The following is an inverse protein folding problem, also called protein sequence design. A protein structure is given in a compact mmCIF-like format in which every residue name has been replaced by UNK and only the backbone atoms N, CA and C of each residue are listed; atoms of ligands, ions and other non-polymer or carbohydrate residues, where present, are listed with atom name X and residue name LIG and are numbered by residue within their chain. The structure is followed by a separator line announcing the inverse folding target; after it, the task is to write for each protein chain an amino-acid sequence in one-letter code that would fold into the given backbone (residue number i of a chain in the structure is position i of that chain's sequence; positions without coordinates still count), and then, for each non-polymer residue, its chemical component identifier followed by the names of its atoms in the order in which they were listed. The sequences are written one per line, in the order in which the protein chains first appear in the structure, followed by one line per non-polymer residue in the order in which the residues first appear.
data_IF_744309933947
#
_entry.id   IF_744309933947
#
_cell.length_a   1.000
_cell.length_b   1.000
_cell.length_c   1.000
_cell.angle_alpha   90.00
_cell.angle_beta   90.00
_cell.angle_gamma   90.00
#
_symmetry.space_group_name_H-M   'P 1'
#
loop_
_entity.id
_entity.type
_entity.pdbx_description
1 polymer ?
#
# COMPACT_ATOMS: atom_id res chain seq x y z
N UNK A 1 -7.93 -28.46 8.94
CA UNK A 1 -6.87 -28.64 9.60
C UNK A 1 -7.51 -27.84 11.31
N UNK A 2 -7.35 -28.29 12.79
CA UNK A 2 -7.99 -27.08 14.10
C UNK A 2 -7.33 -26.19 14.12
N UNK A 3 -7.79 -24.67 14.43
CA UNK A 3 -7.64 -23.54 14.75
C UNK A 3 -6.55 -24.29 15.97
N UNK A 4 -6.86 -24.92 17.09
CA UNK A 4 -6.16 -25.19 18.44
C UNK A 4 -5.18 -25.62 18.06
N UNK A 5 -4.65 -27.09 16.73
CA UNK A 5 -3.36 -27.71 16.59
C UNK A 5 -2.68 -26.65 15.61
N UNK A 6 -2.99 -25.24 14.97
CA UNK A 6 -2.16 -23.92 14.59
C UNK A 6 -1.71 -23.81 15.78
N UNK A 7 -2.34 -22.71 16.35
CA UNK A 7 -2.14 -22.44 17.89
C UNK A 7 -1.10 -22.99 18.38
N UNK A 8 -1.51 -24.07 19.08
CA UNK A 8 -0.46 -24.91 19.70
C UNK A 8 1.09 -24.96 19.39
N UNK A 9 1.28 -25.57 17.47
CA UNK A 9 2.38 -25.06 16.61
C UNK A 9 2.93 -23.93 16.71
N UNK A 10 2.34 -22.97 16.69
CA UNK A 10 3.15 -21.76 16.59
C UNK A 10 3.56 -21.23 17.76
N UNK A 11 3.02 -21.59 19.01
CA UNK A 11 3.33 -20.92 20.23
C UNK A 11 4.76 -21.85 20.93
N UNK A 12 4.94 -22.75 20.40
CA UNK A 12 5.77 -24.18 20.93
C UNK A 12 7.08 -24.53 19.64
N UNK A 13 6.71 -24.43 18.07
CA UNK A 13 6.80 -24.98 17.24
C UNK A 13 8.48 -24.27 16.85
N UNK A 14 9.50 -25.13 16.03
CA UNK A 14 10.56 -24.17 15.60
C UNK A 14 10.11 -24.27 13.99
N UNK A 15 10.86 -22.69 13.48
CA UNK A 15 10.45 -22.38 11.97
C UNK A 15 9.58 -23.22 11.06
N UNK A 16 10.54 -24.12 10.99
CA UNK A 16 9.68 -25.30 9.86
C UNK A 16 8.50 -26.06 9.98
N UNK A 17 7.96 -26.29 11.56
CA UNK A 17 7.09 -26.74 11.73
C UNK A 17 6.00 -25.65 11.80
N UNK A 18 6.12 -24.46 11.93
CA UNK A 18 5.17 -23.44 11.79
C UNK A 18 5.16 -23.43 10.62
N UNK A 19 6.12 -22.94 9.53
CA UNK A 19 5.66 -22.63 8.10
C UNK A 19 4.71 -23.70 7.50
N UNK A 20 4.74 -25.39 8.10
CA UNK A 20 4.02 -26.30 7.33
C UNK A 20 2.77 -26.35 7.46
N UNK A 21 2.53 -25.78 9.28
CA UNK A 21 1.25 -26.03 9.77
C UNK A 21 0.66 -24.64 8.99
N UNK A 22 1.18 -23.21 9.13
CA UNK A 22 0.92 -22.30 8.55
C UNK A 22 0.41 -21.85 7.34
N UNK A 23 1.35 -22.95 6.18
CA UNK A 23 0.49 -23.17 4.85
C UNK A 23 -0.52 -23.73 4.47
N UNK A 24 -0.70 -24.85 5.49
CA UNK A 24 -2.05 -25.75 5.61
C UNK A 24 -3.41 -25.08 5.71
N UNK A 25 -3.10 -23.81 6.70
CA UNK A 25 -4.13 -23.28 7.25
C UNK A 25 -4.24 -22.07 6.03
N UNK A 26 -3.34 -21.51 5.52
CA UNK A 26 -3.62 -20.86 4.64
C UNK A 26 -4.40 -20.80 3.63
N UNK A 27 -3.74 -22.33 2.60
CA UNK A 27 -4.51 -23.00 1.77
C UNK A 27 -5.96 -23.09 2.21
N UNK A 28 -6.00 -23.54 3.21
CA UNK A 28 -7.90 -23.53 3.76
C UNK A 28 -8.75 -22.72 3.91
N UNK A 29 -7.71 -21.10 3.99
CA UNK A 29 -8.72 -19.88 4.02
C UNK A 29 -8.30 -18.76 3.46
N UNK A 30 -7.41 -19.12 1.91
CA UNK A 30 -6.99 -17.84 1.80
C UNK A 30 -8.27 -17.33 0.87
N UNK A 31 -9.72 -18.02 0.98
CA UNK A 31 -10.86 -17.05 0.26
C UNK A 31 -11.79 -17.04 1.49
N UNK A 32 -11.57 -17.01 2.86
CA UNK A 32 -12.29 -16.69 3.75
C UNK A 32 -12.47 -15.48 3.74
N UNK A 33 -14.25 -15.04 3.93
CA UNK A 33 -14.27 -13.58 4.53
C UNK A 33 -15.21 -13.46 5.35
N UNK A 34 -15.74 -14.63 6.07
CA UNK A 34 -16.75 -14.87 6.96
C UNK A 34 -16.19 -16.07 8.16
N UNK A 35 -16.11 -15.46 8.91
CA UNK A 35 -15.74 -15.84 10.26
C UNK A 35 -16.70 -16.03 11.52
N UNK A 36 -16.48 -17.71 11.77
CA UNK A 36 -17.26 -17.80 12.53
C UNK A 36 -16.95 -17.02 14.30
N UNK A 37 -18.11 -16.57 15.25
CA UNK A 37 -17.79 -15.85 16.66
C UNK A 37 -17.45 -16.94 17.77
N UNK A 38 -18.00 -18.41 17.31
CA UNK A 38 -17.45 -19.21 18.20
C UNK A 38 -15.84 -19.58 18.47
N UNK A 39 -15.03 -19.44 17.28
CA UNK A 39 -13.37 -19.40 16.82
C UNK A 39 -12.90 -17.93 17.22
N UNK A 40 -13.62 -16.50 17.63
CA UNK A 40 -12.94 -15.23 17.59
C UNK A 40 -11.74 -14.95 18.91
N UNK A 41 -11.45 -15.53 20.11
CA UNK A 41 -10.74 -15.88 21.25
C UNK A 41 -9.41 -16.34 20.59
N UNK A 42 -9.46 -17.50 20.02
CA UNK A 42 -8.41 -18.12 19.28
C UNK A 42 -8.12 -17.57 18.15
N UNK A 43 -8.61 -17.20 16.81
CA UNK A 43 -7.98 -16.16 16.08
C UNK A 43 -7.13 -14.64 16.41
N UNK A 44 -7.59 -14.40 17.50
CA UNK A 44 -6.95 -12.77 18.19
C UNK A 44 -5.61 -13.47 18.62
N UNK A 45 -5.53 -14.77 19.40
CA UNK A 45 -4.42 -15.43 20.06
C UNK A 45 -3.53 -15.70 19.15
N UNK A 46 -4.13 -16.56 18.18
CA UNK A 46 -3.06 -17.13 16.75
C UNK A 46 -2.77 -15.45 16.06
N UNK A 47 -3.15 -14.76 15.82
CA UNK A 47 -3.16 -12.79 15.68
C UNK A 47 -1.53 -12.41 16.49
N UNK A 48 -2.06 -12.30 17.72
CA UNK A 48 -1.18 -11.94 18.85
C UNK A 48 0.55 -12.64 18.89
N UNK A 49 -0.07 -14.41 18.44
CA UNK A 49 1.41 -15.24 18.26
C UNK A 49 2.34 -14.59 17.20
N UNK A 50 1.60 -14.77 15.78
CA UNK A 50 2.11 -14.30 14.63
C UNK A 50 3.37 -13.20 15.01
N UNK A 51 2.09 -11.92 15.10
CA UNK A 51 3.05 -10.71 15.26
C UNK A 51 4.99 -11.24 15.99
N UNK A 52 4.55 -11.99 17.45
CA UNK A 52 5.37 -12.08 18.53
C UNK A 52 6.44 -13.00 17.41
N UNK A 53 6.30 -14.06 16.67
CA UNK A 53 6.82 -14.91 15.67
C UNK A 53 8.05 -13.83 14.97
N UNK A 54 7.22 -12.92 14.39
CA UNK A 54 7.78 -12.24 13.38
C UNK A 54 8.71 -11.30 13.58
N UNK A 55 8.71 -10.48 14.89
CA UNK A 55 9.63 -10.70 15.86
C UNK A 55 11.26 -11.29 15.28
N UNK A 56 11.44 -12.46 15.44
CA UNK A 56 12.05 -12.98 15.48
C UNK A 56 12.66 -13.30 13.90
N UNK A 57 14.43 -13.98 14.00
CA UNK A 57 14.84 -13.78 12.43
C UNK A 57 14.25 -15.20 11.87
N UNK A 58 13.72 -14.57 10.99
CA UNK A 58 13.32 -16.00 9.99
C UNK A 58 13.86 -15.87 8.46
N UNK A 59 13.61 -17.19 8.03
CA UNK A 59 13.80 -17.27 6.88
C UNK A 59 12.51 -16.35 5.52
N UNK A 60 12.80 -15.72 4.47
CA UNK A 60 12.01 -15.01 3.75
C UNK A 60 10.47 -15.80 3.94
N UNK A 61 10.40 -17.25 3.19
CA UNK A 61 9.15 -18.02 3.19
C UNK A 61 8.47 -18.27 4.38
N UNK A 62 9.12 -18.28 5.32
CA UNK A 62 8.32 -18.31 6.73
C UNK A 62 7.72 -16.87 6.62
N UNK A 63 8.21 -15.99 6.77
CA UNK A 63 7.53 -14.90 7.12
C UNK A 63 6.61 -14.55 6.13
N UNK A 64 6.88 -14.60 4.98
CA UNK A 64 5.74 -14.38 4.15
C UNK A 64 4.31 -15.11 4.67
N UNK A 65 4.50 -16.85 4.85
CA UNK A 65 3.78 -17.50 5.18
C UNK A 65 2.58 -16.94 6.80
N UNK A 66 3.77 -16.05 7.54
CA UNK A 66 3.35 -15.83 8.53
C UNK A 66 2.05 -14.69 8.38
N UNK A 67 2.79 -13.55 7.15
CA UNK A 67 2.19 -12.56 6.64
C UNK A 67 0.61 -12.84 6.57
N UNK A 68 0.99 -13.68 4.95
CA UNK A 68 -0.25 -14.55 4.60
C UNK A 68 -1.37 -14.32 5.41
N UNK A 69 -0.88 -15.26 6.65
CA UNK A 69 -1.77 -15.58 7.96
C UNK A 69 -2.66 -14.43 8.84
N UNK A 70 -1.57 -13.06 8.63
CA UNK A 70 -2.26 -12.04 9.28
C UNK A 70 -3.08 -11.46 8.34
N UNK A 71 -2.68 -11.50 7.04
CA UNK A 71 -3.63 -10.73 5.81
C UNK A 71 -4.97 -11.38 6.28
N UNK A 72 -5.17 -12.97 6.22
CA UNK A 72 -6.42 -13.63 5.92
C UNK A 72 -6.89 -12.76 7.71
N UNK A 73 -6.26 -13.33 8.54
CA UNK A 73 -7.45 -12.77 9.58
C UNK A 73 -7.45 -11.04 9.78
N UNK A 74 -6.68 -10.42 9.54
CA UNK A 74 -6.70 -9.03 8.87
C UNK A 74 -8.14 -8.30 8.59
N UNK A 75 -8.95 -9.53 7.80
CA UNK A 75 -10.17 -9.64 6.84
C UNK A 75 -11.50 -9.73 8.19
N UNK A 76 -11.46 -10.28 9.06
CA UNK A 76 -12.11 -10.56 10.40
C UNK A 76 -11.80 -9.11 11.26
N UNK A 77 -12.81 -8.14 11.06
CA UNK A 77 -12.65 -6.77 12.13
C UNK A 77 -12.94 -7.24 13.13
N UNK A 78 -13.58 -8.34 13.59
CA UNK A 78 -13.35 -8.66 15.33
C UNK A 78 -12.40 -9.00 15.98
N UNK A 79 -11.33 -9.59 15.11
CA UNK A 79 -9.49 -10.09 15.61
C UNK A 79 -8.69 -8.89 14.81
N UNK A 80 -8.98 -7.70 14.52
CA UNK A 80 -8.31 -6.55 14.50
C UNK A 80 -7.73 -5.91 15.92
N UNK A 81 -7.63 -6.33 17.30
CA UNK A 81 -7.20 -5.62 18.25
C UNK A 81 -5.70 -6.50 18.31
N UNK A 82 -5.64 -6.96 18.22
CA UNK A 82 -3.73 -7.25 18.11
C UNK A 82 -2.58 -7.00 16.92
N UNK A 83 -3.80 -6.62 16.22
CA UNK A 83 -2.89 -5.50 14.74
C UNK A 83 -2.93 -4.38 15.11
N UNK A 84 -3.44 -3.83 15.75
CA UNK A 84 -3.73 -2.17 16.21
C UNK A 84 -2.94 -2.05 17.31
N UNK A 85 -2.00 -2.48 17.53
CA UNK A 85 -0.48 -1.58 18.68
C UNK A 85 0.64 -0.90 17.32
N UNK A 86 1.20 0.03 18.88
CA UNK A 86 2.38 0.53 17.80
C UNK A 86 3.70 -0.83 17.52
N UNK A 87 3.52 -0.97 18.53
CA UNK A 87 4.86 -2.41 18.26
C UNK A 87 3.95 -3.12 17.06
N UNK A 88 3.34 -4.02 17.34
CA UNK A 88 2.85 -4.67 16.16
C UNK A 88 2.56 -3.90 14.47
N UNK A 89 2.23 -2.60 14.31
CA UNK A 89 2.36 -1.99 13.42
C UNK A 89 3.96 -1.41 12.76
N UNK A 90 4.67 -1.52 13.76
CA UNK A 90 5.88 -1.27 13.43
C UNK A 90 6.62 -2.30 13.13
N UNK A 91 6.55 -3.21 13.25
CA UNK A 91 6.76 -4.69 12.94
C UNK A 91 5.94 -5.35 11.45
N UNK A 92 5.27 -4.54 11.14
CA UNK A 92 4.61 -5.46 10.17
C UNK A 92 5.25 -4.12 8.92
N UNK A 93 5.53 -2.87 9.40
CA UNK A 93 5.94 -1.57 8.81
C UNK A 93 7.17 -1.67 8.26
N UNK A 94 8.13 -2.49 8.81
CA UNK A 94 9.50 -3.12 9.04
C UNK A 94 9.68 -4.24 7.80
N UNK A 95 8.51 -4.95 8.26
CA UNK A 95 8.62 -6.08 6.95
C UNK A 95 8.02 -5.76 5.39
N UNK A 96 6.97 -4.46 5.45
CA UNK A 96 6.75 -3.81 4.46
C UNK A 96 8.24 -2.85 3.95
N UNK A 97 9.31 -2.64 5.00
CA UNK A 97 10.25 -2.22 4.33
C UNK A 97 9.68 -0.13 4.02
N UNK A 98 9.18 0.21 4.82
CA UNK A 98 8.61 1.43 5.06
C UNK A 98 9.04 2.19 6.37
N UNK A 99 9.33 1.46 7.25
CA UNK A 99 9.83 2.70 8.74
C UNK A 99 10.66 3.81 8.27
N UNK A 100 10.14 4.76 8.51
CA UNK A 100 11.18 6.14 8.70
C UNK A 100 12.23 6.09 9.98
N UNK A 101 13.41 6.26 9.58
CA UNK A 101 14.80 6.40 10.22
C UNK A 101 15.49 7.16 8.69
N UNK A 102 16.05 8.36 10.03
CA UNK A 102 17.31 8.79 9.29
C UNK A 102 18.31 8.27 9.06
N UNK A 103 18.84 7.67 9.51
CA UNK A 103 19.96 7.44 9.41
C UNK A 103 20.96 5.75 8.91
N UNK A 104 19.61 5.05 8.80
CA UNK A 104 20.43 3.14 8.66
C UNK A 104 19.90 2.58 7.44
N UNK A 105 20.78 2.39 6.58
CA UNK A 105 20.93 0.92 5.76
C UNK A 105 19.80 -0.01 6.17
N UNK A 106 18.99 -0.02 5.33
CA UNK A 106 18.17 -1.42 5.97
C UNK A 106 18.36 -2.59 5.00
N UNK A 107 18.34 -3.49 5.72
CA UNK A 107 18.50 -4.39 4.42
C UNK A 107 17.35 -4.49 4.22
N UNK A 108 17.19 -4.77 2.99
CA UNK A 108 15.98 -4.59 2.22
C UNK A 108 15.49 -5.95 2.20
N UNK A 109 14.28 -6.30 2.94
CA UNK A 109 13.15 -7.09 3.17
C UNK A 109 13.06 -8.13 1.18
N UNK A 110 12.98 -9.20 1.37
CA UNK A 110 12.83 -9.72 0.74
C UNK A 110 11.13 -9.40 -0.28
N UNK A 111 11.09 -9.19 -1.38
CA UNK A 111 9.98 -8.77 -2.42
C UNK A 111 8.96 -9.31 -2.44
N UNK A 112 9.03 -10.89 -1.70
CA UNK A 112 7.45 -11.11 -1.79
C UNK A 112 7.11 -11.08 -0.24
N UNK A 113 7.85 -10.64 0.69
CA UNK A 113 7.60 -10.25 2.17
C UNK A 113 7.53 -8.80 2.16
N UNK A 114 7.72 -8.07 1.07
CA UNK A 114 7.30 -6.80 1.16
C UNK A 114 5.93 -6.80 0.63
N UNK A 115 5.75 -7.06 -0.54
CA UNK A 115 4.26 -7.32 -0.65
C UNK A 115 3.50 -7.86 0.28
N UNK A 116 3.55 -9.02 0.64
CA UNK A 116 2.66 -9.43 1.39
C UNK A 116 1.91 -8.58 3.12
N UNK A 117 3.11 -7.71 3.39
CA UNK A 117 3.61 -7.14 4.53
C UNK A 117 2.30 -5.43 4.34
N UNK A 118 2.54 -5.42 2.52
CA UNK A 118 1.56 -4.01 2.43
C UNK A 118 0.37 -4.41 2.28
N UNK A 119 0.26 -5.67 1.57
CA UNK A 119 -1.65 -6.34 2.05
C UNK A 119 -2.21 -6.02 3.26
N UNK A 120 -1.58 -6.58 4.48
CA UNK A 120 -1.48 -6.96 5.39
C UNK A 120 -1.95 -5.41 6.58
N UNK A 121 -1.11 -4.41 5.79
CA UNK A 121 -1.31 -3.01 6.05
C UNK A 121 -2.49 -2.36 5.76
N UNK A 122 -2.94 -2.72 4.47
CA UNK A 122 -3.91 -2.41 3.62
C UNK A 122 -5.40 -2.55 4.31
N UNK A 123 -5.43 -3.83 4.52
CA UNK A 123 -6.55 -4.34 5.09
C UNK A 123 -6.40 -3.68 6.75
N UNK A 124 -5.78 -3.94 7.61
CA UNK A 124 -5.82 -2.77 9.08
C UNK A 124 -6.13 -1.84 8.68
N UNK A 125 -5.16 -0.80 8.24
CA UNK A 125 -6.13 0.72 7.94
C UNK A 125 -7.41 0.87 7.62
N UNK A 126 -7.51 -0.17 6.43
CA UNK A 126 -9.01 -0.04 6.20
C UNK A 126 -10.01 -0.07 7.31
N UNK A 127 -9.68 -1.07 8.05
CA UNK A 127 -10.76 -1.39 8.88
C UNK A 127 -10.61 -1.14 10.24
N UNK A 128 -9.33 -0.55 10.53
CA UNK A 128 -8.89 0.10 12.04
C UNK A 128 -8.82 1.61 11.98
N UNK A 129 -9.66 2.46 13.08
CA UNK A 129 -9.31 3.55 12.98
C UNK A 129 -8.07 4.07 14.26
N UNK A 130 -8.25 3.27 14.90
CA UNK A 130 -7.02 3.04 15.97
C UNK A 130 -5.43 2.85 15.05
N UNK A 131 -5.73 2.08 13.83
CA UNK A 131 -4.08 1.83 13.18
C UNK A 131 -4.06 3.02 12.41
N UNK A 132 -5.01 3.83 12.12
CA UNK A 132 -4.84 4.76 11.18
C UNK A 132 -4.54 6.04 12.13
N UNK A 133 -4.32 6.52 13.34
CA UNK A 133 -4.45 7.01 14.12
C UNK A 133 -2.61 6.97 14.34
N UNK A 134 -2.55 5.83 14.70
CA UNK A 134 -0.69 5.01 14.55
C UNK A 134 -0.16 5.53 13.88
N UNK A 135 -0.03 4.90 13.20
CA UNK A 135 0.39 4.91 11.55
C UNK A 135 0.69 6.80 11.14
N UNK A 136 -0.32 7.70 11.71
CA UNK A 136 0.02 8.61 11.09
C UNK A 136 0.93 9.62 12.52
N UNK A 137 0.83 8.80 13.36
CA UNK A 137 2.03 9.42 14.92
C UNK A 137 3.21 8.77 14.62
N UNK A 138 3.27 7.63 13.66
CA UNK A 138 4.63 7.17 13.36
C UNK A 138 5.36 7.82 12.21
N UNK A 139 4.51 8.52 11.63
CA UNK A 139 4.88 8.88 10.37
C UNK A 139 5.54 7.93 9.20
N UNK A 140 4.69 6.48 8.90
CA UNK A 140 4.72 6.19 8.10
C UNK A 140 4.53 6.31 6.94
N UNK A 141 3.95 7.51 6.45
CA UNK A 141 3.71 7.98 5.19
C UNK A 141 4.61 8.26 4.33
N UNK A 142 6.08 8.72 5.62
CA UNK A 142 7.18 9.62 5.10
C UNK A 142 8.27 8.14 4.28
N UNK A 143 8.12 7.26 5.16
CA UNK A 143 8.87 5.89 4.51
C UNK A 143 8.20 5.55 3.06
N UNK A 144 6.62 5.86 3.10
CA UNK A 144 6.11 5.29 2.13
C UNK A 144 6.65 6.55 0.68
N UNK A 145 6.52 7.98 1.04
CA UNK A 145 6.42 8.54 -0.23
C UNK A 145 8.06 8.67 -0.36
N UNK A 146 8.93 8.26 0.13
CA UNK A 146 10.49 8.00 -0.23
C UNK A 146 10.74 6.58 -0.58
N UNK A 147 9.92 5.46 -0.59
CA UNK A 147 10.34 4.30 -1.45
C UNK A 147 9.72 5.01 -3.27
N UNK A 148 8.72 5.30 -3.05
CA UNK A 148 7.84 6.20 -4.41
C UNK A 148 8.72 7.34 -5.12
N UNK A 149 9.46 7.88 -4.31
CA UNK A 149 10.29 8.50 -5.36
C UNK A 149 11.40 7.40 -6.02
N UNK A 150 11.89 6.46 -5.23
CA UNK A 150 12.63 5.34 -6.13
C UNK A 150 12.37 4.49 -7.34
N UNK A 151 10.88 4.74 -7.48
CA UNK A 151 10.41 4.08 -8.50
C UNK A 151 10.98 4.24 -9.88
N UNK A 152 11.80 4.95 -10.25
CA UNK A 152 12.37 5.41 -11.56
C UNK A 152 13.62 5.05 -11.27
N UNK A 153 14.14 4.92 -10.03
CA UNK A 153 15.67 4.42 -10.05
C UNK A 153 15.94 3.37 -9.69
N UNK A 154 14.78 2.49 -9.36
CA UNK A 154 14.52 0.82 -8.63
C UNK A 154 13.60 -0.03 -9.48
N UNK A 155 13.68 -1.32 -10.07
CA UNK A 155 12.70 -1.94 -10.90
C UNK A 155 11.81 -2.98 -9.89
N UNK A 156 11.11 -1.84 -9.04
CA UNK A 156 10.21 -2.86 -7.97
C UNK A 156 8.84 -3.31 -8.87
N UNK A 157 8.41 -4.35 -8.34
CA UNK A 157 6.99 -5.41 -9.04
C UNK A 157 5.94 -4.43 -9.14
N UNK A 158 4.94 -4.46 -10.05
CA UNK A 158 3.79 -3.73 -10.01
C UNK A 158 3.05 -3.55 -8.97
N UNK A 159 3.14 -4.82 -8.14
CA UNK A 159 1.99 -5.47 -7.16
C UNK A 159 2.81 -4.10 -5.54
N UNK A 160 4.02 -4.16 -5.59
CA UNK A 160 4.46 -3.66 -4.56
C UNK A 160 4.18 -2.19 -4.75
N UNK A 161 4.27 -1.25 -6.29
CA UNK A 161 4.00 -0.21 -6.52
C UNK A 161 2.87 0.24 -6.36
N UNK A 162 1.55 -1.03 -6.92
CA UNK A 162 0.48 -0.43 -6.29
C UNK A 162 -0.08 -0.53 -4.98
N UNK A 163 0.25 -1.59 -4.65
CA UNK A 163 0.08 -1.79 -2.87
C UNK A 163 0.48 -0.60 -2.04
N UNK A 164 1.91 0.07 -2.25
CA UNK A 164 2.44 1.45 -1.88
C UNK A 164 1.44 2.82 -1.84
N UNK A 165 0.72 2.74 -3.47
CA UNK A 165 -0.15 3.67 -3.74
C UNK A 165 -1.75 3.45 -3.27
N UNK A 166 -2.13 1.95 -2.77
CA UNK A 166 -3.16 1.99 -2.30
C UNK A 166 -2.87 2.22 -0.65
N UNK A 167 -2.17 1.80 -0.10
CA UNK A 167 -1.52 2.44 1.53
C UNK A 167 -1.41 4.00 1.44
N UNK A 168 -1.30 4.89 0.52
CA UNK A 168 -0.76 5.95 0.94
C UNK A 168 -2.30 6.60 0.46
N UNK A 169 -3.40 5.88 -0.24
CA UNK A 169 -4.30 6.08 -1.23
C UNK A 169 -5.49 5.73 0.55
N UNK A 170 -4.82 5.22 1.08
CA UNK A 170 -6.18 4.64 2.42
C UNK A 170 -5.88 6.07 3.42
N UNK A 171 -4.29 6.05 3.29
CA UNK A 171 -3.97 7.03 4.84
C UNK A 171 -4.79 8.59 4.48
N UNK A 172 -4.00 8.76 3.08
CA UNK A 172 -4.79 10.31 3.10
C UNK A 172 -6.38 10.71 2.65
N UNK A 173 -7.03 9.24 2.23
CA UNK A 173 -8.17 9.72 2.51
C UNK A 173 -9.03 9.67 3.87
N UNK A 174 -8.37 8.55 4.61
CA UNK A 174 -9.07 8.61 6.20
C UNK A 174 -8.27 9.58 7.43
N UNK A 175 -7.19 10.11 7.05
CA UNK A 175 -6.64 11.09 7.80
C UNK A 175 -6.25 12.50 7.40
N UNK A 176 -7.04 13.32 7.95
CA UNK A 176 -6.83 14.36 7.13
C UNK A 176 -5.50 15.18 7.76
N UNK A 177 -5.06 15.31 8.74
CA UNK A 177 -3.54 15.18 9.16
C UNK A 177 -2.46 14.79 8.09
N UNK A 178 -2.41 13.61 8.04
CA UNK A 178 -1.92 12.79 6.88
C UNK A 178 -1.80 13.52 5.69
N UNK A 179 -3.01 13.86 5.52
CA UNK A 179 -3.33 14.40 4.13
C UNK A 179 -2.65 15.48 3.80
N UNK A 180 -2.82 16.86 4.81
CA UNK A 180 -2.21 18.14 5.05
C UNK A 180 -0.37 17.63 5.27
N UNK A 181 0.11 16.97 5.81
CA UNK A 181 1.76 16.64 5.63
C UNK A 181 1.74 15.99 4.12
N UNK A 182 0.63 14.99 3.16
CA UNK A 182 1.63 14.72 2.68
C UNK A 182 1.65 15.80 0.91
N UNK A 183 0.66 16.77 1.07
CA UNK A 183 0.21 17.98 0.64
C UNK A 183 1.02 18.80 0.56
N UNK A 184 1.66 19.51 1.82
CA UNK A 184 2.16 20.60 2.44
C UNK A 184 3.75 20.29 2.61
N UNK A 185 3.95 19.33 3.30
CA UNK A 185 5.77 18.72 3.83
C UNK A 185 5.95 17.72 3.00
N UNK A 186 5.81 16.80 2.54
CA UNK A 186 6.04 16.11 1.16
C UNK A 186 6.00 16.08 -0.25
N UNK A 187 6.20 17.24 -0.19
CA UNK A 187 5.28 17.78 -2.15
C UNK A 187 4.37 16.87 -2.87
N UNK A 188 3.69 16.00 -2.04
CA UNK A 188 2.68 14.94 -2.54
C UNK A 188 2.23 14.83 -4.22
N UNK A 189 1.74 16.64 -4.15
CA UNK A 189 1.58 16.81 -5.97
C UNK A 189 2.18 16.98 -6.61
N UNK A 190 3.49 17.35 -6.13
CA UNK A 190 4.78 17.14 -7.44
C UNK A 190 4.91 15.32 -7.44
N UNK A 191 5.11 14.88 -6.25
CA UNK A 191 5.50 13.42 -6.30
C UNK A 191 4.91 12.51 -7.28
N UNK A 192 3.52 12.82 -6.71
CA UNK A 192 1.77 12.27 -7.77
C UNK A 192 2.10 12.78 -9.37
N UNK A 193 2.36 13.67 -9.61
CA UNK A 193 2.53 14.15 -10.85
C UNK A 193 3.59 13.70 -11.58
N UNK A 194 5.10 13.50 -11.09
CA UNK A 194 5.81 13.01 -11.35
C UNK A 194 5.71 11.12 -11.34
N UNK A 195 5.27 10.86 -10.64
CA UNK A 195 4.38 9.16 -10.75
C UNK A 195 3.45 9.08 -11.63
N UNK A 196 2.71 9.86 -12.40
CA UNK A 196 1.48 9.88 -13.10
C UNK A 196 2.25 10.02 -14.59
N UNK A 197 3.47 10.54 -14.47
CA UNK A 197 4.08 11.07 -16.27
C UNK A 197 4.54 9.51 -15.90
N UNK A 198 5.14 9.07 -15.19
CA UNK A 198 6.18 8.17 -15.24
C UNK A 198 5.29 6.50 -15.52
N UNK A 199 4.08 6.55 -14.54
CA UNK A 199 3.10 5.52 -15.46
C UNK A 199 1.85 5.54 -16.40
N UNK A 200 1.98 6.72 -16.79
CA UNK A 200 1.29 6.62 -18.59
C UNK A 200 2.75 6.85 -19.74
N UNK A 201 4.02 6.42 -19.16
CA UNK A 201 4.68 6.72 -20.29
C UNK A 201 4.67 7.96 -21.12
N UNK A 202 4.63 9.12 -21.28
CA UNK A 202 4.61 10.00 -21.92
C UNK A 202 5.98 10.88 -22.32
N UNK A 203 5.95 11.63 -23.54
CA UNK A 203 6.64 12.37 -23.71
C UNK A 203 6.68 13.93 -23.94
N UNK A 204 7.07 15.30 -23.00
CA UNK A 204 6.55 16.51 -23.56
C UNK A 204 7.33 16.56 -24.87
N UNK A 205 5.95 17.36 -25.58
CA UNK A 205 6.17 17.94 -26.96
C UNK A 205 5.93 19.68 -26.53
N UNK A 206 5.73 20.27 -25.70
CA UNK A 206 5.49 21.46 -25.17
C UNK A 206 5.51 21.46 -23.78
N UNK A 207 6.14 22.69 -22.80
CA UNK A 207 5.66 23.03 -21.51
C UNK A 207 4.33 22.51 -21.26
N UNK A 208 2.90 22.69 -21.83
CA UNK A 208 1.84 22.30 -21.79
C UNK A 208 1.14 21.03 -22.13
N UNK A 209 2.13 20.40 -23.12
CA UNK A 209 1.68 19.27 -23.85
C UNK A 209 2.14 17.87 -23.67
N UNK A 210 1.67 17.12 -23.81
CA UNK A 210 1.86 15.78 -24.02
C UNK A 210 1.80 14.67 -24.84
N UNK A 211 2.22 14.01 -25.46
CA UNK A 211 2.28 12.18 -25.99
C UNK A 211 2.64 11.24 -25.73
N UNK A 212 2.06 10.34 -26.09
CA UNK A 212 2.70 8.80 -25.60
C UNK A 212 3.69 8.33 -26.34
N UNK A 213 4.53 8.18 -26.14
CA UNK A 213 5.70 7.22 -26.44
C UNK A 213 5.88 6.21 -27.15
N UNK A 214 4.72 5.60 -27.15
CA UNK A 214 4.35 4.52 -28.09
C UNK A 214 3.20 4.77 -29.06
N UNK A 215 2.68 3.54 -29.72
CA UNK A 215 1.23 4.00 -30.48
C UNK A 215 0.32 4.81 -29.35
N UNK A 216 -0.17 5.76 -30.35
CA UNK A 216 -1.67 6.32 -29.30
C UNK A 216 -2.30 5.89 -29.37
N UNK A 217 -2.51 4.90 -30.56
CA UNK A 217 -3.76 4.21 -30.46
C UNK A 217 -4.08 3.12 -29.70
N UNK A 218 -2.73 2.70 -28.97
CA UNK A 218 -3.01 1.39 -27.91
C UNK A 218 -3.71 1.94 -26.61
N UNK A 219 -4.66 1.23 -25.98
CA UNK A 219 -5.24 1.10 -24.92
C UNK A 219 -3.92 1.21 -23.65
N UNK A 220 -4.24 2.18 -22.68
CA UNK A 220 -3.14 1.89 -21.49
C UNK A 220 -3.39 0.23 -20.78
N UNK A 221 -1.95 -0.52 -20.84
CA UNK A 221 -1.95 -1.44 -20.25
C UNK A 221 -2.71 -1.84 -18.82
N UNK A 222 -3.13 -2.71 -18.72
CA UNK A 222 -4.12 -3.01 -17.23
C UNK A 222 -3.45 -2.39 -16.07
N UNK A 223 -1.79 -2.72 -15.71
CA UNK A 223 -1.58 -2.78 -14.35
C UNK A 223 -0.95 -1.09 -14.56
N UNK A 224 -0.95 -0.69 -15.62
CA UNK A 224 -0.40 0.94 -15.77
C UNK A 224 -1.53 1.36 -15.10
N UNK A 225 -2.95 1.34 -15.34
CA UNK A 225 -4.19 2.07 -15.80
C UNK A 225 -4.66 1.74 -13.77
N UNK A 226 -4.49 0.33 -13.55
CA UNK A 226 -4.80 0.30 -12.40
C UNK A 226 -3.48 0.68 -11.29
N UNK A 227 -2.85 1.24 -11.43
CA UNK A 227 -1.62 2.28 -10.89
C UNK A 227 -2.06 4.23 -10.88
N UNK A 228 -2.61 4.16 -11.78
CA UNK A 228 -3.07 5.25 -12.79
C UNK A 228 -3.80 6.09 -12.17
N UNK A 229 -4.84 5.09 -11.56
CA UNK A 229 -6.19 5.23 -10.78
C UNK A 229 -5.80 5.53 -9.54
N UNK A 230 -4.91 4.91 -8.68
CA UNK A 230 -4.60 4.88 -7.10
C UNK A 230 -3.84 6.47 -7.34
N UNK A 231 -3.00 6.57 -8.67
CA UNK A 231 -2.09 8.26 -8.39
C UNK A 231 -3.15 9.19 -8.19
N UNK A 232 -4.10 9.18 -9.21
CA UNK A 232 -5.61 10.29 -9.27
C UNK A 232 -6.37 10.56 -7.93
N UNK A 233 -6.30 9.22 -7.42
CA UNK A 233 -7.54 9.22 -5.96
C UNK A 233 -6.07 9.77 -5.04
N UNK A 234 -4.70 9.50 -4.99
CA UNK A 234 -4.40 10.72 -4.25
C UNK A 234 -4.06 11.47 -4.78
N UNK A 235 -4.30 12.20 -5.79
CA UNK A 235 -4.14 13.71 -6.20
C UNK A 235 -5.36 14.29 -5.75
N UNK A 236 -6.24 13.20 -5.71
CA UNK A 236 -8.07 14.64 -5.70
C UNK A 236 -8.08 14.40 -4.00
N UNK A 237 -7.52 13.08 -3.27
CA UNK A 237 -7.57 13.74 -1.50
C UNK A 237 -6.57 14.85 -0.94
N UNK A 238 -5.42 15.35 -1.74
CA UNK A 238 -4.01 15.67 -1.30
C UNK A 238 -4.61 17.50 -2.08
N UNK A 239 -5.40 17.83 -3.51
CA UNK A 239 -6.15 18.73 -3.85
C UNK A 239 -7.55 19.10 -3.59
N UNK A 240 -8.04 18.73 -3.14
CA UNK A 240 -9.71 18.33 -2.70
C UNK A 240 -9.94 19.93 -2.05
N UNK A 241 -8.87 19.96 -0.35
CA UNK A 241 -8.98 20.72 0.53
C UNK A 241 -8.08 22.06 0.41
N UNK A 242 -7.62 22.21 -0.77
CA UNK A 242 -6.46 23.18 -0.89
C UNK A 242 -7.42 24.55 -1.57
N UNK A 243 -8.11 25.35 -0.72
CA UNK A 243 -8.76 26.18 -1.11
C UNK A 243 -7.74 27.54 -1.35
N UNK A 244 -6.76 27.53 -1.95
CA UNK A 244 -6.25 28.89 -2.27
C UNK A 244 -6.29 29.29 -3.79
N UNK A 245 -7.19 30.31 -3.13
CA UNK A 245 -7.42 31.13 -4.90
C UNK A 245 -6.41 31.39 -5.43
N UNK A 246 -5.20 31.90 -4.32
CA UNK A 246 -3.73 32.53 -4.82
C UNK A 246 -2.82 31.17 -4.54
N UNK A 247 -1.92 31.16 -5.95
CA UNK A 247 -0.91 30.47 -5.94
C UNK A 247 -0.03 31.10 -6.40
N UNK A 248 1.49 30.45 -5.70
CA UNK A 248 2.29 31.11 -6.36
C UNK A 248 2.79 30.48 -7.77
N UNK A 249 3.69 30.77 -8.46
CA UNK A 249 4.33 30.59 -9.75
C UNK A 249 4.86 29.21 -10.32
N UNK A 250 5.03 28.96 -9.36
CA UNK A 250 6.09 27.33 -8.92
C UNK A 250 4.86 26.32 -8.83
N UNK A 251 3.56 26.45 -8.22
CA UNK A 251 2.60 25.41 -7.38
C UNK A 251 1.55 25.98 -8.93
N UNK A 252 1.67 26.85 -9.68
CA UNK A 252 0.66 27.27 -10.99
C UNK A 252 1.48 26.41 -12.32
N UNK A 253 2.62 26.39 -12.29
CA UNK A 253 3.58 25.15 -13.21
C UNK A 253 3.39 23.99 -13.17
N UNK A 254 2.98 23.74 -11.68
CA UNK A 254 2.84 22.05 -11.26
C UNK A 254 1.64 21.92 -11.59
N UNK A 255 0.57 22.80 -11.42
CA UNK A 255 -0.74 22.46 -11.76
C UNK A 255 -1.17 22.33 -13.13
N UNK A 256 -0.52 23.43 -13.78
CA UNK A 256 -0.61 23.29 -15.05
C UNK A 256 0.05 22.05 -16.02
N UNK A 257 1.31 21.39 -15.19
CA UNK A 257 2.07 20.50 -15.83
C UNK A 257 0.98 19.17 -15.15
N UNK A 258 0.58 19.23 -14.17
CA UNK A 258 -0.89 18.18 -13.93
C UNK A 258 -2.16 18.12 -15.03
N UNK A 259 -2.28 19.53 -15.09
CA UNK A 259 -3.08 20.13 -16.13
C UNK A 259 -3.63 18.92 -17.77
N UNK A 260 -1.97 19.08 -17.94
CA UNK A 260 -1.24 18.68 -19.20
C UNK A 260 -1.69 16.93 -19.53
N UNK A 261 -0.82 16.20 -18.45
CA UNK A 261 -1.14 15.08 -17.93
C UNK A 261 -2.54 14.20 -17.97
N UNK A 262 -3.64 15.23 -17.20
CA UNK A 262 -4.81 14.78 -16.57
C UNK A 262 -5.15 14.91 -18.37
N UNK A 263 -5.25 15.89 -19.10
CA UNK A 263 -5.75 16.07 -20.31
C UNK A 263 -5.32 14.64 -21.54
N UNK A 264 -4.01 13.95 -20.94
CA UNK A 264 -3.94 12.96 -21.81
C UNK A 264 -4.47 11.62 -21.33
N UNK A 265 -4.86 11.87 -19.91
CA UNK A 265 -5.47 10.37 -19.29
C UNK A 265 -6.88 10.49 -19.92
N UNK A 266 -7.56 11.79 -20.62
CA UNK A 266 -8.92 12.29 -21.05
C UNK A 266 -9.02 11.82 -22.39
N UNK A 267 -7.83 11.65 -23.16
CA UNK A 267 -7.85 11.28 -24.42
C UNK A 267 -7.25 9.71 -24.80
N UNK A 268 -6.79 9.15 -23.79
CA UNK A 268 -6.59 7.97 -23.93
C UNK A 268 -7.70 6.41 -23.38
N UNK A 269 -7.33 5.15 -23.90
CA UNK A 269 -8.40 4.64 -23.42
C UNK A 269 -7.98 3.68 -22.39
N UNK A 270 -7.82 2.90 -21.71
CA UNK A 270 -8.16 1.50 -21.03
C UNK A 270 -8.29 0.64 -21.79
N UNK A 271 -7.48 -0.51 -20.78
CA UNK A 271 -8.17 -2.12 -21.28
C UNK A 271 -9.49 -2.21 -20.97
N UNK A 272 -10.30 -2.00 -21.95
CA UNK A 272 -12.13 -2.46 -21.60
C UNK A 272 -12.79 -0.72 -21.25
N UNK A 273 -14.03 -0.97 -22.06
CA UNK A 273 -14.93 -0.08 -21.88
C UNK A 273 -15.35 0.48 -20.87
N UNK A 274 -15.54 -0.77 -19.77
CA UNK A 274 -15.72 -0.23 -18.79
C UNK A 274 -14.91 -0.10 -17.24
N UNK A 275 -13.64 -0.14 -17.64
CA UNK A 275 -12.30 0.61 -17.47
C UNK A 275 -11.54 1.85 -17.96
N UNK A 276 -12.12 2.24 -18.83
CA UNK A 276 -11.95 3.28 -19.29
C UNK A 276 -13.06 4.12 -19.08
N UNK A 277 -14.39 3.72 -18.73
CA UNK A 277 -14.93 4.96 -17.87
C UNK A 277 -14.85 4.84 -16.39
N UNK A 278 -14.41 4.07 -15.59
CA UNK A 278 -13.52 3.95 -14.39
C UNK A 278 -12.61 5.10 -14.24
N UNK A 279 -11.32 4.84 -15.12
CA UNK A 279 -10.27 5.45 -15.21
C UNK A 279 -10.36 7.25 -15.80
N UNK A 280 -11.90 7.57 -16.39
CA UNK A 280 -12.10 8.55 -16.43
C UNK A 280 -12.76 9.48 -15.18
N UNK A 281 -13.19 8.79 -14.48
CA UNK A 281 -14.66 9.17 -13.35
C UNK A 281 -13.48 9.37 -12.21
#
# INVERSE_FOLDING_TARGET
MTLQAVLETVENGKQDTVLKVLQTYNQENSQCFTFDDEEQEERKKLAMLLIKFLERVLQPSCQVTCLESIRILSRDKKCLGPFTTMESLKTLARHAGIVYREEQILEVPDLDVILEALKCLCNIVFSSPRAQELMAEARFVVGLTDRIKLYNERNFPHDIKFFDLRLLFLLTALRVDVRQQVAQELRGIGLMTDTLELTLGVKWIDPHEVAAKGDPSLPLPRQETERAMEILKILFNVTFDTNKKEVDEEDAALYRRLGALLRHCLMISADGDDRTEEFHR
#
